data_IF_812231725190
#
_entry.id   IF_812231725190
#
_cell.length_a   1.000
_cell.length_b   1.000
_cell.length_c   1.000
_cell.angle_alpha   90.00
_cell.angle_beta   90.00
_cell.angle_gamma   90.00
#
_symmetry.space_group_name_H-M   'P 1'
#
loop_
_entity.id
_entity.type
_entity.pdbx_description
1 polymer ?
#
# COMPACT_ATOMS: atom_id res chain seq x y z
N UNK A 1 -2.71 22.56 -14.32
CA UNK A 1 -3.00 21.25 -13.10
C UNK A 1 -1.99 21.10 -13.02
N UNK A 2 -1.46 20.63 -11.90
CA UNK A 2 -0.45 19.78 -11.24
C UNK A 2 -0.51 18.19 -11.33
N UNK A 3 -0.07 17.51 -12.39
CA UNK A 3 -0.26 16.10 -12.68
C UNK A 3 0.55 15.43 -11.65
N UNK A 4 0.18 13.94 -11.32
CA UNK A 4 0.88 13.00 -10.24
C UNK A 4 2.09 12.90 -10.73
N UNK A 5 3.36 12.16 -10.72
CA UNK A 5 4.04 11.63 -11.31
C UNK A 5 3.54 9.87 -11.70
N UNK A 6 3.69 9.72 -12.86
CA UNK A 6 3.19 8.28 -13.31
C UNK A 6 4.12 7.36 -12.88
N UNK A 7 3.63 5.93 -12.61
CA UNK A 7 4.36 4.85 -12.47
C UNK A 7 6.09 4.73 -13.39
N UNK A 8 5.79 4.98 -14.70
CA UNK A 8 7.10 5.43 -15.48
C UNK A 8 7.82 6.75 -15.12
N UNK A 9 7.41 7.81 -14.56
CA UNK A 9 8.26 8.44 -13.74
C UNK A 9 9.03 8.22 -12.67
N UNK A 10 8.28 7.67 -11.52
CA UNK A 10 8.54 7.38 -10.54
C UNK A 10 9.66 6.22 -10.94
N UNK A 11 9.83 5.39 -11.94
CA UNK A 11 11.00 4.87 -12.06
C UNK A 11 12.21 5.39 -12.15
N UNK A 12 12.43 6.37 -12.27
CA UNK A 12 13.38 7.21 -12.22
C UNK A 12 14.34 7.74 -11.33
N UNK A 13 13.27 7.54 -9.81
CA UNK A 13 13.70 7.40 -8.64
C UNK A 13 14.13 5.57 -8.53
N UNK A 14 14.96 5.66 -7.03
CA UNK A 14 15.33 3.99 -6.72
C UNK A 14 14.53 4.09 -5.67
N UNK A 15 14.24 3.06 -4.58
CA UNK A 15 13.19 2.12 -4.18
C UNK A 15 13.00 3.40 -3.00
N UNK A 16 14.35 3.85 -2.24
CA UNK A 16 14.04 4.22 -0.88
C UNK A 16 13.58 5.51 -1.43
N UNK A 17 13.66 6.25 -2.52
CA UNK A 17 13.08 7.58 -2.62
C UNK A 17 11.52 7.53 -2.96
N UNK A 18 11.30 6.21 -3.65
CA UNK A 18 9.92 6.11 -3.83
C UNK A 18 9.05 5.88 -2.86
N UNK A 19 9.89 5.29 -1.94
CA UNK A 19 8.42 4.91 -0.94
C UNK A 19 8.58 5.89 0.13
N UNK A 20 9.99 6.93 0.08
CA UNK A 20 10.04 8.00 1.35
C UNK A 20 9.14 8.85 0.17
N UNK A 21 8.47 9.26 -0.63
CA UNK A 21 7.55 9.94 -1.53
C UNK A 21 6.03 9.58 -1.05
N UNK A 22 5.95 8.19 -1.04
CA UNK A 22 4.88 7.76 -0.86
C UNK A 22 4.82 7.92 0.82
N UNK A 23 5.33 7.87 1.96
CA UNK A 23 5.28 7.73 3.57
C UNK A 23 4.65 8.92 3.49
N UNK A 24 5.44 10.21 2.45
CA UNK A 24 5.34 11.43 2.61
C UNK A 24 3.50 11.70 2.75
N UNK A 25 3.02 11.27 1.71
CA UNK A 25 1.56 11.53 1.25
C UNK A 25 1.06 10.82 2.40
N UNK A 26 1.30 9.80 2.46
CA UNK A 26 0.42 8.76 3.53
C UNK A 26 0.13 9.96 5.14
N UNK A 27 1.45 10.13 5.59
CA UNK A 27 1.44 11.17 6.84
C UNK A 27 0.77 12.61 6.61
N UNK A 28 0.32 12.64 5.09
CA UNK A 28 -0.34 14.27 5.15
C UNK A 28 -1.85 13.80 5.51
N UNK A 29 -2.15 12.79 5.35
CA UNK A 29 -3.88 12.90 5.67
C UNK A 29 -3.80 11.50 6.53
N UNK A 30 -2.95 11.17 7.96
CA UNK A 30 -2.84 10.38 8.66
C UNK A 30 -3.93 11.17 9.59
N UNK A 31 -4.48 12.30 10.10
CA UNK A 31 -5.00 13.62 10.81
C UNK A 31 -6.91 13.08 10.16
N UNK A 32 -7.03 12.71 9.29
CA UNK A 32 -8.59 12.62 9.16
C UNK A 32 -8.89 11.36 9.70
N UNK A 33 -8.16 10.55 10.12
CA UNK A 33 -8.30 9.00 11.04
C UNK A 33 -9.06 9.66 12.33
N UNK A 34 -10.09 10.22 12.20
CA UNK A 34 -10.84 11.00 13.23
C UNK A 34 -11.93 10.04 14.37
N UNK A 35 -11.99 9.60 15.47
CA UNK A 35 -13.14 8.95 16.30
C UNK A 35 -14.83 9.55 15.74
N UNK A 36 -15.06 8.95 15.05
CA UNK A 36 -16.54 9.38 14.92
C UNK A 36 -17.20 7.49 15.27
N UNK A 37 -18.81 8.09 15.31
CA UNK A 37 -19.74 6.81 16.25
C UNK A 37 -19.30 5.57 14.79
N UNK A 38 -18.96 5.82 13.70
CA UNK A 38 -18.54 4.79 12.32
C UNK A 38 -17.12 4.17 13.28
N UNK A 39 -16.60 4.98 14.04
CA UNK A 39 -14.61 4.75 14.52
C UNK A 39 -14.72 4.69 15.43
N UNK A 40 -15.51 3.79 16.35
CA UNK A 40 -15.29 4.13 17.64
C UNK A 40 -13.69 3.66 18.28
N UNK A 41 -12.67 2.93 17.09
CA UNK A 41 -11.53 2.82 17.61
C UNK A 41 -10.22 3.60 16.69
N UNK A 42 -10.99 4.88 16.31
CA UNK A 42 -10.21 5.55 15.73
C UNK A 42 -8.74 5.58 16.11
N UNK A 43 -8.74 6.03 17.56
CA UNK A 43 -7.06 6.23 18.22
C UNK A 43 -6.25 4.95 17.59
N UNK A 44 -6.89 3.64 18.32
CA UNK A 44 -6.04 2.62 17.99
C UNK A 44 -5.47 2.44 16.54
N UNK A 45 -6.35 2.65 15.36
CA UNK A 45 -6.62 2.62 13.96
C UNK A 45 -5.16 3.88 13.80
N UNK A 46 -4.89 4.66 14.73
CA UNK A 46 -4.62 6.21 14.08
C UNK A 46 -3.00 5.93 14.48
N UNK A 47 -3.06 4.86 15.98
CA UNK A 47 -1.31 4.37 16.29
C UNK A 47 -1.01 3.25 15.16
N UNK A 48 -1.78 2.47 14.56
CA UNK A 48 -1.50 1.52 13.69
C UNK A 48 -1.12 2.11 12.52
N UNK A 49 -1.80 3.27 11.92
CA UNK A 49 -1.27 4.04 11.07
C UNK A 49 -0.27 4.66 10.91
N UNK A 50 0.26 5.13 11.91
CA UNK A 50 1.43 6.31 12.23
C UNK A 50 2.19 4.82 12.26
N UNK A 51 2.71 4.02 12.87
CA UNK A 51 3.84 2.82 13.30
C UNK A 51 3.53 2.46 11.62
N UNK A 52 2.97 2.02 11.03
CA UNK A 52 2.92 1.46 9.31
C UNK A 52 3.82 2.90 8.90
N UNK A 53 3.52 3.85 8.59
CA UNK A 53 3.93 5.55 8.44
C UNK A 53 5.94 5.53 8.71
N UNK A 54 5.81 5.26 9.84
CA UNK A 54 6.95 5.10 11.08
C UNK A 54 7.95 4.00 10.42
N UNK A 55 7.56 3.02 10.48
CA UNK A 55 8.29 1.86 10.08
C UNK A 55 8.51 2.16 8.35
N UNK A 56 7.81 2.95 7.27
CA UNK A 56 8.29 3.14 5.72
C UNK A 56 9.39 4.12 6.12
N UNK A 57 9.10 5.15 6.63
CA UNK A 57 10.01 6.13 7.17
C UNK A 57 11.54 5.72 7.37
N UNK A 58 11.39 4.79 8.56
CA UNK A 58 12.61 4.54 8.74
C UNK A 58 13.51 3.24 7.98
N UNK A 59 12.59 2.68 7.25
CA UNK A 59 13.14 1.71 5.80
C UNK A 59 14.09 2.74 4.61
N UNK A 60 13.34 3.90 4.23
CA UNK A 60 13.60 5.11 3.32
C UNK A 60 14.72 5.70 3.90
N UNK A 61 14.82 5.49 4.72
CA UNK A 61 15.96 5.94 5.80
C UNK A 61 17.32 5.04 5.81
N UNK A 62 16.95 3.94 5.39
CA UNK A 62 17.86 2.96 5.27
C UNK A 62 17.85 2.30 6.75
N UNK A 63 17.06 2.30 7.51
CA UNK A 63 17.28 1.26 8.67
C UNK A 63 16.85 0.07 8.36
N UNK A 64 17.15 -0.97 9.27
CA UNK A 64 16.46 -2.31 9.17
C UNK A 64 15.40 -2.18 9.28
N UNK A 65 14.23 -3.27 8.89
CA UNK A 65 13.27 -3.74 9.74
C UNK A 65 13.25 -5.31 9.31
N UNK A 66 12.77 -5.58 10.76
CA UNK A 66 12.57 -6.98 10.76
C UNK A 66 11.62 -7.98 10.17
N UNK A 67 11.61 -9.32 9.23
CA UNK A 67 11.10 -9.87 8.72
C UNK A 67 9.63 -9.92 9.12
N UNK A 68 9.74 -10.33 10.58
CA UNK A 68 8.50 -11.14 11.85
C UNK A 68 7.75 -9.41 11.95
N UNK A 69 8.41 -8.43 12.58
CA UNK A 69 7.77 -6.89 12.86
C UNK A 69 7.39 -6.38 11.64
N UNK A 70 7.95 -6.70 10.64
CA UNK A 70 7.21 -6.17 9.54
C UNK A 70 5.75 -7.15 8.88
N UNK A 71 5.30 -7.73 9.11
CA UNK A 71 4.40 -9.32 8.87
C UNK A 71 3.24 -8.68 9.77
N UNK A 72 3.80 -9.13 11.10
CA UNK A 72 3.13 -8.33 12.20
C UNK A 72 2.30 -6.83 11.81
N UNK A 73 3.00 -6.02 11.36
CA UNK A 73 2.44 -4.78 10.98
C UNK A 73 2.14 -4.77 9.57
N UNK A 74 1.68 -5.55 8.75
CA UNK A 74 1.07 -5.56 7.64
C UNK A 74 0.00 -6.13 8.16
N UNK A 75 0.18 -7.11 9.12
CA UNK A 75 -1.48 -7.47 9.53
C UNK A 75 -2.66 -7.02 10.21
N UNK A 76 -1.64 -5.98 11.50
CA UNK A 76 -2.31 -5.45 11.88
C UNK A 76 -2.96 -4.36 10.67
N UNK A 77 -2.55 -3.69 10.08
CA UNK A 77 -2.39 -2.59 9.21
C UNK A 77 -4.14 -2.97 8.26
N UNK A 78 -3.95 -4.30 7.69
CA UNK A 78 -5.30 -5.26 7.27
C UNK A 78 -6.05 -5.28 7.99
N UNK A 79 -6.35 -5.23 9.48
CA UNK A 79 -7.39 -5.40 10.25
C UNK A 79 -8.05 -4.35 10.16
N UNK A 80 -7.44 -3.10 10.14
CA UNK A 80 -7.71 -1.76 10.02
C UNK A 80 -8.69 -1.31 8.80
N UNK A 81 -8.18 -1.96 7.43
CA UNK A 81 -8.67 -1.62 6.32
C UNK A 81 -10.07 -2.53 6.13
N UNK A 82 -10.27 -3.71 6.83
CA UNK A 82 -11.42 -4.11 6.91
C UNK A 82 -12.33 -3.34 7.55
N UNK A 83 -12.07 -3.35 8.82
CA UNK A 83 -13.03 -2.37 9.14
C UNK A 83 -13.49 -1.23 8.73
N UNK A 84 -12.32 -0.26 8.06
CA UNK A 84 -12.94 0.15 7.08
C UNK A 84 -13.79 0.43 6.32
N UNK A 85 -13.50 -1.00 5.73
CA UNK A 85 -14.20 -0.43 4.28
C UNK A 85 -15.67 -1.45 4.96
N UNK A 86 -16.22 -1.60 6.35
CA UNK A 86 -16.90 -2.38 6.55
C UNK A 86 -17.86 -1.33 6.86
N UNK A 87 -17.39 -0.45 7.70
CA UNK A 87 -17.86 0.70 7.91
C UNK A 87 -18.57 1.70 6.05
N UNK A 88 -17.42 2.10 4.70
CA UNK A 88 -17.97 2.36 4.14
C UNK A 88 -19.19 1.71 3.09
N UNK A 89 -19.32 0.50 3.13
CA UNK A 89 -20.59 -0.67 2.94
C UNK A 89 -21.85 -0.22 3.81
N UNK A 90 -22.43 0.60 4.43
CA UNK A 90 -23.50 1.30 5.38
C UNK A 90 -24.10 2.04 4.49
N UNK A 91 -25.10 2.45 4.61
CA UNK A 91 -26.48 3.17 3.56
C UNK A 91 -25.86 4.93 4.61
N UNK A 92 -25.02 5.10 5.63
CA UNK A 92 -24.88 6.88 6.12
C UNK A 92 -23.61 6.53 6.46
N UNK A 93 -22.68 6.40 4.65
CA UNK A 93 -21.33 7.00 4.80
C UNK A 93 -20.89 8.54 5.13
N UNK A 94 -20.27 8.82 5.59
CA UNK A 94 -20.35 10.42 5.54
C UNK A 94 -18.94 10.66 4.86
N UNK A 95 -18.90 11.60 4.33
CA UNK A 95 -17.38 12.03 3.77
C UNK A 95 -16.08 11.78 4.81
N UNK A 96 -16.20 12.41 5.97
CA UNK A 96 -15.15 11.74 6.76
C UNK A 96 -14.80 10.39 6.61
N UNK A 97 -15.82 9.42 6.68
CA UNK A 97 -15.95 7.90 6.90
C UNK A 97 -14.75 7.63 5.51
N UNK A 98 -15.26 8.45 4.48
CA UNK A 98 -14.47 7.99 2.64
C UNK A 98 -13.10 8.62 3.07
N UNK A 99 -12.95 9.52 3.85
CA UNK A 99 -11.30 10.24 3.69
C UNK A 99 -10.44 8.99 4.59
N UNK A 100 -11.15 8.87 5.92
CA UNK A 100 -10.13 7.98 6.46
C UNK A 100 -10.38 6.35 6.21
N UNK A 101 -11.01 6.23 5.42
CA UNK A 101 -10.69 4.97 5.16
C UNK A 101 -10.07 4.87 3.38
N UNK A 102 -9.78 5.80 2.96
CA UNK A 102 -8.90 6.29 1.84
C UNK A 102 -7.42 6.80 2.90
N UNK A 103 -7.23 7.14 3.80
CA UNK A 103 -5.97 7.22 4.20
C UNK A 103 -5.75 6.11 5.35
N UNK A 104 -6.47 5.10 5.82
CA UNK A 104 -5.84 3.75 5.59
C UNK A 104 -5.13 3.09 4.88
N UNK A 105 -6.15 3.68 3.64
CA UNK A 105 -5.33 2.40 2.14
C UNK A 105 -4.71 2.77 2.03
N UNK A 106 -4.36 4.13 2.65
CA UNK A 106 -2.48 4.95 1.77
C UNK A 106 -1.34 3.92 2.28
N UNK A 107 -2.35 3.88 3.85
CA UNK A 107 -0.85 3.33 4.76
C UNK A 107 -0.49 1.97 4.63
N UNK A 108 -1.81 1.09 3.97
CA UNK A 108 -1.54 -0.42 3.55
C UNK A 108 -1.11 -0.60 2.39
N UNK A 109 -1.42 0.35 1.41
CA UNK A 109 -0.38 -0.14 0.43
C UNK A 109 0.62 0.32 0.32
N UNK A 110 1.21 1.49 1.64
CA UNK A 110 2.67 1.71 1.72
C UNK A 110 3.76 0.46 2.62
N UNK A 111 3.17 -0.48 3.42
CA UNK A 111 3.79 -1.15 3.82
C UNK A 111 3.85 -2.35 2.85
N UNK A 112 2.84 -2.73 2.20
CA UNK A 112 2.94 -3.87 1.13
C UNK A 112 4.26 -3.06 0.17
N UNK A 113 4.48 -2.00 -0.28
CA UNK A 113 5.45 -1.39 -0.89
C UNK A 113 6.65 -1.74 -0.09
N UNK A 114 6.81 -1.38 1.26
CA UNK A 114 8.12 -2.03 1.50
C UNK A 114 8.33 -3.51 1.96
N UNK A 115 7.21 -4.01 2.43
CA UNK A 115 7.50 -5.57 2.24
C UNK A 115 7.90 -5.81 0.60
N UNK A 116 7.72 -5.76 -0.14
CA UNK A 116 8.00 -5.44 -1.57
C UNK A 116 9.15 -5.26 -2.04
N UNK A 117 9.71 -4.23 -1.36
CA UNK A 117 10.59 -3.69 -2.10
C UNK A 117 12.29 -4.32 -0.85
N UNK A 118 11.93 -4.69 0.24
CA UNK A 118 12.87 -5.49 0.97
C UNK A 118 13.05 -6.92 0.51
N UNK A 119 11.87 -7.44 0.12
CA UNK A 119 12.09 -8.78 -0.75
C UNK A 119 12.86 -8.50 -1.75
N UNK A 120 12.62 -7.38 -2.90
CA UNK A 120 13.34 -7.18 -4.19
C UNK A 120 14.74 -7.56 -3.80
N UNK A 121 15.43 -7.33 -2.52
CA UNK A 121 17.02 -7.32 -2.32
C UNK A 121 17.29 -8.87 -2.79
N UNK A 122 16.39 -10.31 -2.41
CA UNK A 122 16.81 -11.46 -2.39
C UNK A 122 15.93 -12.13 -3.25
N UNK A 123 15.30 -11.49 -4.28
CA UNK A 123 14.18 -12.17 -5.18
C UNK A 123 15.19 -12.38 -6.56
N UNK A 124 14.79 -13.78 -7.16
CA UNK A 124 16.01 -13.78 -8.24
C UNK A 124 15.57 -13.03 -9.24
N UNK A 125 14.13 -12.40 -9.30
CA UNK A 125 14.38 -11.16 -10.41
C UNK A 125 13.63 -9.79 -9.79
N UNK A 126 14.78 -9.25 -9.03
CA UNK A 126 15.30 -7.99 -8.82
C UNK A 126 13.53 -7.04 -9.30
N UNK A 127 13.92 -6.46 -10.46
CA UNK A 127 13.14 -5.80 -11.47
C UNK A 127 11.98 -6.31 -11.30
N UNK A 128 11.02 -7.32 -10.82
CA UNK A 128 9.82 -7.93 -11.39
C UNK A 128 9.39 -7.37 -9.47
N UNK A 129 10.14 -7.72 -8.69
CA UNK A 129 9.52 -7.21 -7.41
C UNK A 129 9.78 -5.76 -7.08
N UNK A 130 10.78 -5.26 -7.42
CA UNK A 130 10.83 -3.69 -7.97
C UNK A 130 9.52 -2.72 -8.34
N UNK A 131 8.96 -3.17 -9.53
CA UNK A 131 7.99 -2.92 -10.36
C UNK A 131 6.17 -2.97 -9.30
N UNK A 132 6.12 -3.97 -8.52
CA UNK A 132 5.39 -4.38 -7.81
C UNK A 132 5.25 -3.21 -6.56
N UNK A 133 6.53 -3.06 -5.69
CA UNK A 133 6.39 -2.43 -5.25
C UNK A 133 6.24 -0.79 -5.71
N UNK A 134 6.48 -0.44 -6.85
CA UNK A 134 6.25 0.64 -7.64
C UNK A 134 4.82 0.87 -7.65
N UNK A 135 4.29 0.05 -7.82
CA UNK A 135 2.67 -0.05 -7.99
C UNK A 135 2.22 0.16 -6.58
N UNK A 136 2.94 -0.22 -5.66
CA UNK A 136 2.40 -0.04 -3.96
C UNK A 136 2.31 1.04 -3.56
N UNK A 137 3.72 1.82 -4.18
CA UNK A 137 3.72 3.56 -3.84
C UNK A 137 2.72 4.28 -4.75
N UNK A 138 2.92 3.81 -5.93
CA UNK A 138 1.44 4.80 -6.46
C UNK A 138 -0.16 4.81 -6.01
N UNK A 139 -0.14 3.48 -5.47
CA UNK A 139 -1.45 3.21 -5.55
C UNK A 139 -1.70 3.82 -3.93
N UNK A 140 -0.09 3.96 -3.14
CA UNK A 140 -0.26 4.82 -1.66
C UNK A 140 -0.40 6.11 -1.46
N UNK A 141 -0.56 6.90 -2.76
CA UNK A 141 0.02 8.44 -3.83
C UNK A 141 -1.69 8.42 -3.65
N UNK A 142 -2.45 7.86 -4.95
CA UNK A 142 -3.94 7.96 -5.07
C UNK A 142 -4.60 7.68 -4.09
N UNK A 143 -4.54 7.23 -3.02
CA UNK A 143 -5.61 7.04 -1.80
C UNK A 143 -5.17 7.86 -1.19
N UNK A 144 -4.16 8.63 -0.67
CA UNK A 144 -4.07 9.91 -0.16
C UNK A 144 -4.45 11.20 -0.59
N UNK A 145 -3.60 11.19 -2.22
CA UNK A 145 -5.00 12.11 -2.60
C UNK A 145 -6.34 11.96 -2.86
N UNK A 146 -6.85 10.45 -2.76
CA UNK A 146 -8.71 10.72 -2.98
C UNK A 146 -8.88 11.06 -1.25
N UNK A 147 -8.25 10.49 -0.29
CA UNK A 147 -8.34 11.25 1.02
C UNK A 147 -8.62 12.81 1.36
N UNK A 148 -7.68 13.65 0.45
CA UNK A 148 -7.04 14.75 0.36
C UNK A 148 -6.78 15.52 -0.47
N UNK A 149 -7.85 16.10 -1.47
CA UNK A 149 -7.32 16.49 -3.06
C UNK A 149 -6.11 17.32 -2.79
N UNK A 150 -6.21 18.03 -1.87
CA UNK A 150 -4.57 19.10 -1.58
C UNK A 150 -3.50 18.45 -1.08
N UNK A 151 -3.28 17.15 -1.31
CA UNK A 151 -1.93 16.31 -1.32
C UNK A 151 -1.22 16.43 -2.40
N UNK A 152 -2.15 16.46 -3.60
CA UNK A 152 -1.48 16.19 -5.13
C UNK A 152 -0.29 16.95 -5.02
N UNK A 153 -0.87 18.68 -4.90
CA UNK A 153 0.23 19.80 -4.72
C UNK A 153 1.76 19.85 -4.27
N UNK A 154 1.49 19.10 -2.60
CA UNK A 154 2.70 18.85 -1.94
C UNK A 154 3.32 17.21 -2.66
N UNK A 155 2.87 16.37 -3.06
CA UNK A 155 3.41 15.57 -3.60
C UNK A 155 3.85 16.01 -4.95
N UNK A 156 3.27 16.57 -5.87
CA UNK A 156 4.49 17.15 -7.15
C UNK A 156 5.94 17.71 -6.64
N UNK A 157 5.64 18.37 -5.61
CA UNK A 157 6.64 19.07 -5.04
C UNK A 157 7.79 18.46 -4.56
N UNK A 158 7.23 17.11 -3.73
CA UNK A 158 8.38 16.22 -3.36
C UNK A 158 8.83 15.47 -4.41
N UNK A 159 8.47 15.16 -4.88
CA UNK A 159 8.59 14.70 -6.77
C UNK A 159 9.58 15.01 -6.95
N UNK A 160 9.29 16.75 -7.49
CA UNK A 160 10.56 17.34 -8.08
C UNK A 160 11.47 17.74 -7.33
N UNK A 161 11.58 17.50 -6.12
CA UNK A 161 12.93 17.20 -5.05
C UNK A 161 13.55 16.15 -5.08
N UNK A 162 12.88 15.08 -5.20
CA UNK A 162 13.37 13.45 -4.77
C UNK A 162 14.36 13.59 -6.11
N UNK A 163 13.39 13.61 -7.75
CA UNK A 163 14.20 13.64 -8.97
C UNK A 163 14.99 14.29 -9.39
N UNK A 164 15.61 15.48 -8.62
CA UNK A 164 17.11 16.54 -8.62
C UNK A 164 18.02 16.02 -7.80
N UNK A 165 17.72 15.04 -6.39
CA UNK A 165 18.87 14.21 -5.80
C UNK A 165 19.23 13.15 -6.33
N UNK A 166 20.85 13.09 -6.83
CA UNK A 166 21.43 12.06 -7.37
C UNK A 166 21.50 10.77 -6.39
N UNK A 167 20.30 10.35 -5.87
CA UNK A 167 19.74 8.96 -4.86
C UNK A 167 20.44 7.59 -5.51
N UNK A 168 20.32 7.56 -6.56
CA UNK A 168 20.34 6.42 -7.35
C UNK A 168 19.75 5.94 -8.68
N UNK A 169 19.49 4.82 -9.13
CA UNK A 169 18.58 4.53 -10.03
C UNK A 169 17.49 3.14 -9.62
N UNK A 170 16.26 2.85 -10.36
CA UNK A 170 15.49 2.07 -10.53
C UNK A 170 16.52 0.59 -10.80
N UNK A 171 16.50 -0.60 -10.63
CA UNK A 171 15.08 -0.96 -9.23
C UNK A 171 16.25 -0.86 -8.11
N UNK A 172 17.67 -0.37 -8.02
CA UNK A 172 17.68 -0.38 -6.89
C UNK A 172 17.16 0.14 -5.50
N UNK A 173 17.98 0.05 -4.58
CA UNK A 173 17.02 1.13 -3.28
C UNK A 173 17.67 2.19 -3.08
N UNK A 174 18.86 2.34 -3.80
CA UNK A 174 19.52 3.86 -3.64
C UNK A 174 20.09 4.14 -2.48
N UNK A 175 20.57 5.65 -2.15
CA UNK A 175 20.46 6.21 -0.85
C UNK A 175 19.95 6.34 -0.11
N UNK A 176 20.05 6.28 1.19
CA UNK A 176 18.49 6.36 2.28
C UNK A 176 18.36 7.82 2.04
N UNK A 177 16.95 8.35 3.08
CA UNK A 177 16.74 9.50 2.39
C UNK A 177 15.79 9.50 3.77
N UNK A 178 16.12 10.79 4.75
CA UNK A 178 14.78 10.70 5.75
C UNK A 178 13.79 11.56 5.26
N UNK A 179 12.85 11.16 5.26
CA UNK A 179 11.20 11.47 4.68
C UNK A 179 10.38 12.26 5.85
N UNK A 180 11.09 12.13 7.29
CA UNK A 180 10.58 12.94 8.21
C UNK A 180 10.46 14.32 7.81
N UNK A 181 9.73 15.34 8.66
CA UNK A 181 9.73 16.74 9.07
C UNK A 181 10.93 17.59 8.66
N UNK A 182 12.35 16.61 9.65
CA UNK A 182 13.37 17.26 9.70
C UNK A 182 14.16 17.16 8.30
N UNK A 183 13.94 16.07 7.62
CA UNK A 183 14.19 15.72 6.11
C UNK A 183 14.68 16.41 5.05
N UNK A 184 15.21 16.58 4.28
CA UNK A 184 15.64 17.44 3.11
C UNK A 184 14.47 17.50 2.28
N UNK A 185 13.09 17.20 2.30
CA UNK A 185 11.89 17.81 1.84
C UNK A 185 11.07 18.76 2.27
N UNK A 186 11.82 19.10 3.64
CA UNK A 186 11.13 19.90 4.07
C UNK A 186 9.54 19.50 4.99
N UNK A 187 9.24 20.74 5.86
CA UNK A 187 8.17 20.41 6.48
C UNK A 187 7.14 19.44 6.12
N UNK A 188 6.14 18.55 6.44
CA UNK A 188 5.14 17.94 5.65
C UNK A 188 3.83 18.84 5.26
N UNK A 189 3.76 19.67 6.18
CA UNK A 189 2.47 21.00 5.63
C UNK A 189 3.90 22.15 5.15
N UNK A 190 2.90 22.55 4.35
CA UNK A 190 3.87 23.94 3.38
C UNK A 190 3.37 24.87 4.11
N UNK A 191 3.79 25.03 5.94
CA UNK A 191 4.02 26.26 6.38
C UNK A 191 5.23 27.05 6.16
N UNK A 192 4.86 28.06 5.12
CA UNK A 192 5.70 28.76 4.89
C UNK A 192 6.41 29.45 5.96
N UNK A 193 7.12 29.03 6.69
CA UNK A 193 7.89 29.99 7.46
C UNK A 193 8.17 31.32 7.37
N UNK A 194 7.55 32.55 7.52
CA UNK A 194 7.55 33.22 7.17
C UNK A 194 8.87 34.42 8.31
N UNK A 195 9.48 33.58 8.46
CA UNK A 195 10.85 33.94 9.44
C UNK A 195 12.07 33.26 8.97
N UNK A 196 12.07 32.58 7.61
CA UNK A 196 13.52 32.61 7.37
C UNK A 196 14.58 33.60 6.66
N UNK A 197 15.24 34.60 7.98
CA UNK A 197 15.95 35.76 7.24
C UNK A 197 17.11 34.34 6.67
N UNK A 198 16.83 34.96 5.13
CA UNK A 198 18.20 34.59 3.96
C UNK A 198 19.14 35.40 4.93
N UNK A 199 20.50 34.35 4.59
CA UNK A 199 21.97 34.97 5.41
C UNK A 199 21.63 35.91 4.06
N UNK A 200 22.24 37.55 4.31
CA UNK A 200 22.46 38.36 3.12
C UNK A 200 23.66 37.24 2.09
N UNK A 201 22.90 37.50 0.51
CA UNK A 201 24.20 36.35 -0.39
C UNK A 201 25.36 37.20 -0.17
N UNK A 202 26.47 36.96 -0.57
CA UNK A 202 27.63 37.72 -0.34
C UNK A 202 27.55 38.84 -2.04
N UNK A 203 27.84 39.60 -2.33
CA UNK A 203 28.19 40.20 -3.56
C UNK A 203 28.69 39.36 -4.41
N UNK A 204 28.12 39.15 -5.55
CA UNK A 204 28.62 38.37 -6.74
C UNK A 204 29.13 38.63 -7.86
N UNK A 205 30.97 38.08 -7.69
CA UNK A 205 32.09 39.26 -8.60
C UNK A 205 31.45 38.69 -10.18
N UNK A 206 31.51 39.65 -10.98
CA UNK A 206 31.34 39.97 -12.05
C UNK A 206 32.72 39.82 -13.02
N UNK A 207 32.16 38.42 -13.64
CA UNK A 207 33.93 37.95 -14.29
C UNK A 207 33.34 37.28 -15.40
N UNK A 208 33.64 38.27 -16.86
CA UNK A 208 33.85 36.96 -17.98
C UNK A 208 33.81 35.56 -18.19
N UNK A 209 33.62 35.44 -19.35
CA UNK A 209 34.15 34.63 -20.52
C UNK A 209 33.40 33.80 -21.30
N UNK A 210 33.85 34.32 -22.25
CA UNK A 210 33.20 33.71 -23.44
C UNK A 210 33.81 32.48 -23.78
N UNK A 211 33.10 31.16 -24.06
CA UNK A 211 33.54 30.08 -24.50
C UNK A 211 32.81 29.48 -25.89
N UNK A 212 33.39 29.23 -26.41
CA UNK A 212 33.26 28.94 -28.01
C UNK A 212 32.74 27.17 -27.85
N UNK A 213 31.18 27.21 -28.73
CA UNK A 213 30.72 25.95 -28.83
C UNK A 213 31.22 25.40 -30.19
N UNK A 214 31.91 23.44 -29.46
CA UNK A 214 32.35 22.93 -30.39
C UNK A 214 31.36 22.60 -31.76
N UNK A 215 30.96 23.04 -32.72
CA UNK A 215 30.06 22.84 -33.88
C UNK A 215 30.30 20.85 -34.23
N UNK A 216 30.06 19.97 -33.25
CA UNK A 216 30.52 18.79 -34.10
C UNK A 216 29.05 17.95 -34.19
N UNK A 217 28.94 18.27 -36.23
CA UNK A 217 28.05 18.16 -37.06
C UNK A 217 28.38 16.31 -37.06
N UNK A 218 27.66 15.63 -35.95
CA UNK A 218 27.28 14.04 -36.64
C UNK A 218 26.26 13.78 -37.71
N UNK A 219 27.32 13.48 -38.58
CA UNK A 219 26.97 12.91 -39.80
C UNK A 219 25.39 11.56 -39.56
N UNK A 220 24.28 11.97 -39.67
CA UNK A 220 23.31 10.84 -39.54
C UNK A 220 23.29 9.61 -40.51
N UNK A 221 23.79 8.48 -39.41
CA UNK A 221 23.85 7.26 -39.65
C UNK A 221 22.68 6.96 -40.75
N UNK A 222 22.60 5.98 -41.72
CA UNK A 222 21.78 5.60 -42.64
C UNK A 222 20.61 4.96 -41.96
N UNK A 223 19.18 5.64 -41.65
CA UNK A 223 18.36 4.97 -40.89
C UNK A 223 18.24 3.46 -41.71
N UNK A 224 17.34 2.63 -41.15
CA UNK A 224 17.13 1.29 -41.03
C UNK A 224 16.29 1.49 -42.28
N UNK A 225 16.33 0.73 -43.60
CA UNK A 225 15.77 1.10 -44.82
C UNK A 225 14.09 0.16 -44.39
N UNK A 226 12.96 1.20 -44.92
CA UNK A 226 11.52 0.56 -44.76
C UNK A 226 11.03 -0.85 -44.85
N UNK A 227 11.83 -1.60 -45.81
CA UNK A 227 11.79 -2.83 -45.69
C UNK A 227 12.40 -3.66 -44.16
N UNK A 228 12.80 -3.54 -43.62
CA UNK A 228 13.76 -4.05 -42.66
C UNK A 228 12.80 -3.68 -41.07
N UNK A 229 12.44 -2.39 -41.50
CA UNK A 229 10.70 -2.11 -40.72
C UNK A 229 9.90 -2.56 -40.68
N UNK A 230 9.42 -3.17 -41.71
CA UNK A 230 8.33 -3.90 -41.92
C UNK A 230 8.41 -5.35 -41.57
N UNK A 231 9.24 -5.90 -41.42
CA UNK A 231 9.63 -7.41 -41.31
C UNK A 231 9.80 -7.23 -39.73
N UNK A 232 10.44 -6.40 -38.89
CA UNK A 232 10.50 -6.28 -37.23
C UNK A 232 9.02 -6.20 -37.04
N UNK A 233 7.85 -5.12 -37.82
CA UNK A 233 6.62 -5.43 -37.68
C UNK A 233 5.74 -6.01 -37.36
N UNK A 234 6.15 -6.96 -38.47
CA UNK A 234 5.50 -8.49 -38.91
C UNK A 234 6.04 -9.51 -37.50
N UNK A 235 7.23 -9.91 -37.24
CA UNK A 235 7.36 -10.33 -36.24
C UNK A 235 6.75 -10.15 -35.32
N UNK A 236 6.99 -8.72 -34.23
CA UNK A 236 6.12 -8.36 -33.29
C UNK A 236 4.48 -8.57 -33.65
N UNK A 237 4.10 -8.86 -34.36
CA UNK A 237 2.68 -8.89 -34.31
C UNK A 237 2.96 -10.04 -34.29
N UNK A 238 3.04 -11.05 -34.58
CA UNK A 238 3.15 -12.80 -34.58
C UNK A 238 3.68 -13.38 -32.86
N UNK A 239 4.62 -12.19 -32.38
CA UNK A 239 4.86 -12.85 -31.60
C UNK A 239 3.23 -11.77 -30.22
N UNK A 240 2.98 -11.03 -30.33
CA UNK A 240 2.04 -10.62 -30.03
C UNK A 240 0.94 -11.37 -29.62
N UNK A 241 0.48 -11.80 -31.21
CA UNK A 241 -0.75 -12.85 -31.28
C UNK A 241 -0.68 -14.44 -29.93
N UNK A 242 1.10 -15.14 -30.00
CA UNK A 242 1.40 -15.89 -29.18
C UNK A 242 0.79 -15.26 -27.92
N UNK A 243 1.41 -14.40 -27.47
CA UNK A 243 1.66 -13.87 -26.34
C UNK A 243 0.04 -13.59 -25.46
N UNK A 244 -0.55 -13.27 -26.45
CA UNK A 244 -2.38 -13.00 -26.28
C UNK A 244 -3.03 -14.60 -26.45
N UNK A 245 -2.78 -15.41 -27.03
CA UNK A 245 -2.89 -16.27 -27.33
C UNK A 245 -2.98 -17.34 -25.44
N UNK A 246 -1.60 -16.83 -25.05
CA UNK A 246 -1.32 -17.52 -23.95
C UNK A 246 -1.58 -16.62 -22.78
N UNK A 247 -2.03 -15.44 -22.99
CA UNK A 247 -2.56 -15.54 -21.76
C UNK A 247 -3.81 -15.34 -21.46
N UNK A 248 -4.63 -15.78 -22.88
CA UNK A 248 -6.33 -16.19 -22.66
C UNK A 248 -6.40 -17.46 -22.33
N UNK A 249 -5.01 -18.75 -22.24
CA UNK A 249 -5.18 -20.16 -21.93
C UNK A 249 -5.08 -20.17 -20.09
N UNK A 250 -4.12 -19.10 -19.68
CA UNK A 250 -3.96 -18.44 -18.51
C UNK A 250 -5.03 -18.16 -18.01
N UNK A 251 -5.55 -17.01 -18.40
CA UNK A 251 -6.91 -16.75 -17.46
C UNK A 251 -7.87 -17.67 -17.37
N UNK A 252 -7.94 -18.38 -18.46
CA UNK A 252 -9.10 -19.62 -18.65
C UNK A 252 -9.10 -20.49 -17.16
N UNK A 253 -7.34 -20.88 -17.23
CA UNK A 253 -7.04 -22.11 -15.84
C UNK A 253 -7.46 -20.64 -14.94
N UNK A 254 -7.14 -19.62 -14.72
CA UNK A 254 -7.45 -18.90 -13.04
C UNK A 254 -8.84 -19.12 -12.91
N UNK A 255 -9.71 -18.92 -14.43
CA UNK A 255 -10.88 -18.74 -13.57
C UNK A 255 -11.91 -19.85 -13.53
N UNK A 256 -10.79 -21.07 -13.97
CA UNK A 256 -11.30 -22.57 -13.95
C UNK A 256 -10.92 -22.53 -12.05
N UNK A 257 -9.81 -22.37 -11.42
CA UNK A 257 -8.92 -22.37 -10.17
C UNK A 257 -10.18 -21.84 -9.20
N UNK A 258 -10.57 -20.53 -9.61
CA UNK A 258 -11.18 -20.10 -8.66
C UNK A 258 -12.64 -20.29 -9.04
N UNK A 259 -13.12 -20.95 -9.67
CA UNK A 259 -14.80 -21.51 -9.24
C UNK A 259 -14.67 -22.99 -8.41
N UNK A 260 -13.23 -23.69 -8.35
CA UNK A 260 -12.78 -24.56 -7.51
C UNK A 260 -12.66 -24.28 -6.47
N UNK A 261 -11.81 -23.01 -5.94
CA UNK A 261 -11.77 -22.52 -4.71
C UNK A 261 -13.19 -22.36 -3.97
N UNK A 262 -14.29 -21.68 -4.52
CA UNK A 262 -15.05 -21.01 -4.37
C UNK A 262 -16.42 -22.36 -3.71
N UNK A 263 -15.91 -23.50 -5.09
CA UNK A 263 -16.58 -24.52 -4.52
C UNK A 263 -16.37 -25.32 -3.14
N UNK A 264 -14.71 -25.58 -2.81
CA UNK A 264 -14.49 -25.91 -1.07
C UNK A 264 -14.91 -24.43 -0.49
N UNK A 265 -14.68 -23.83 -0.65
CA UNK A 265 -14.94 -22.65 0.01
C UNK A 265 -17.13 -23.29 0.78
N UNK A 266 -17.80 -23.40 -0.67
CA UNK A 266 -18.95 -23.62 0.02
C UNK A 266 -19.13 -25.09 0.48
N UNK A 267 -18.23 -25.85 0.52
CA UNK A 267 -18.18 -26.98 1.34
C UNK A 267 -17.98 -26.92 2.58
N UNK A 268 -17.33 -26.24 2.56
CA UNK A 268 -16.34 -26.00 4.16
C UNK A 268 -17.38 -25.32 4.84
N UNK A 269 -17.83 -24.75 4.53
CA UNK A 269 -19.51 -23.56 5.11
C UNK A 269 -20.20 -24.78 5.56
N UNK A 270 -20.48 -25.56 4.15
CA UNK A 270 -21.24 -26.67 4.83
C UNK A 270 -21.04 -27.53 6.17
N UNK A 271 -19.68 -27.92 5.74
CA UNK A 271 -19.35 -28.73 7.17
C UNK A 271 -19.14 -28.34 8.47
N UNK A 272 -19.17 -26.65 8.15
CA UNK A 272 -18.82 -26.12 9.79
C UNK A 272 -20.73 -25.57 9.94
N UNK A 273 -21.18 -25.58 9.26
CA UNK A 273 -22.88 -25.37 9.88
C UNK A 273 -23.41 -27.01 10.22
N UNK A 274 -22.60 -28.35 9.60
CA UNK A 274 -23.37 -29.41 10.11
C UNK A 274 -22.72 -29.80 11.88
N UNK A 275 -21.28 -29.56 11.98
CA UNK A 275 -20.69 -29.32 12.54
C UNK A 275 -21.14 -28.77 14.13
N UNK A 276 -21.84 -27.72 13.40
CA UNK A 276 -22.09 -26.69 14.54
C UNK A 276 -23.50 -27.39 15.29
N UNK A 277 -24.43 -28.19 14.41
CA UNK A 277 -25.76 -28.43 14.63
C UNK A 277 -25.59 -29.63 15.39
N UNK A 278 -24.61 -30.05 14.99
CA UNK A 278 -24.10 -31.94 16.11
C UNK A 278 -23.63 -31.64 17.25
N UNK A 279 -22.94 -30.42 17.50
CA UNK A 279 -22.32 -29.96 18.90
C UNK A 279 -23.27 -29.23 19.72
N UNK A 280 -24.65 -28.45 19.07
CA UNK A 280 -25.96 -28.31 19.90
C UNK A 280 -27.11 -29.61 20.38
N UNK A 281 -26.80 -30.28 19.13
CA UNK A 281 -27.84 -31.49 19.63
C UNK A 281 -27.10 -32.10 21.17
N UNK A 282 -25.22 -32.72 20.91
CA UNK A 282 -24.93 -32.96 22.00
C UNK A 282 -25.01 -32.19 23.05
N UNK A 283 -24.99 -30.62 22.76
CA UNK A 283 -25.16 -29.54 24.28
C UNK A 283 -26.55 -30.30 24.86
N UNK A 284 -27.49 -30.06 24.17
CA UNK A 284 -28.64 -30.56 24.48
C UNK A 284 -29.22 -31.76 25.32
N UNK A 285 -28.38 -32.66 24.66
CA UNK A 285 -28.27 -34.16 25.16
C UNK A 285 -27.73 -34.43 26.42
N UNK A 286 -26.98 -33.37 26.63
CA UNK A 286 -26.13 -33.16 28.46
C UNK A 286 -27.00 -32.42 28.97
N UNK A 287 -27.96 -31.75 28.65
CA UNK A 287 -28.98 -30.78 29.83
C UNK A 287 -30.13 -31.65 30.22
N UNK A 288 -30.77 -32.35 29.88
CA UNK A 288 -31.79 -33.42 29.78
C UNK A 288 -31.62 -34.11 30.81
N UNK A 289 -30.33 -35.00 31.62
CA UNK A 289 -29.94 -35.45 32.69
C UNK A 289 -29.99 -34.95 33.72
N UNK A 290 -29.52 -33.53 33.75
CA UNK A 290 -29.19 -32.71 34.60
C UNK A 290 -30.45 -31.98 35.45
N UNK A 291 -31.28 -31.71 34.49
CA UNK A 291 -32.82 -31.53 34.80
C UNK A 291 -33.63 -32.29 35.60
N UNK A 292 -33.74 -33.52 34.71
CA UNK A 292 -33.75 -35.02 35.62
C UNK A 292 -33.74 -35.45 36.99
N UNK A 293 -32.05 -35.17 37.29
CA UNK A 293 -31.90 -35.40 38.68
C UNK A 293 -31.98 -34.27 39.59
N UNK A 294 -32.21 -32.77 39.25
CA UNK A 294 -32.68 -32.13 39.95
C UNK A 294 -33.92 -32.17 40.31
N UNK A 295 -34.53 -32.62 39.45
CA UNK A 295 -36.40 -32.61 39.62
C UNK A 295 -36.75 -34.13 41.03
N UNK A 296 -35.79 -34.94 40.58
CA UNK A 296 -35.87 -36.29 41.51
C UNK A 296 -35.49 -36.01 42.76
N UNK A 297 -34.01 -35.23 42.89
CA UNK A 297 -33.21 -34.90 44.27
C UNK A 297 -34.64 -33.66 45.13
N UNK A 298 -35.42 -32.91 44.06
CA UNK A 298 -36.12 -32.13 44.79
C UNK A 298 -37.50 -32.97 45.46
N UNK A 299 -37.67 -33.98 44.72
CA UNK A 299 -38.80 -34.40 45.01
C UNK A 299 -39.01 -35.57 46.12
N UNK A 300 -37.45 -36.21 46.13
CA UNK A 300 -36.99 -36.91 47.11
C UNK A 300 -36.87 -35.78 49.06
N UNK A 301 -36.16 -35.12 48.72
CA UNK A 301 -36.41 -33.88 49.93
C UNK A 301 -37.66 -33.45 49.81
N UNK A 302 -38.82 -33.28 49.23
CA UNK A 302 -40.13 -32.73 50.09
C UNK A 302 -40.79 -34.04 50.24
N UNK A 303 -40.46 -35.42 50.22
CA UNK A 303 -41.13 -36.12 50.79
C UNK A 303 -40.82 -36.53 51.92
N UNK A 304 -39.09 -36.75 51.87
CA UNK A 304 -38.51 -36.90 53.39
C UNK A 304 -39.21 -35.63 54.23
N UNK A 305 -39.75 -34.13 54.24
CA UNK A 305 -40.48 -33.38 55.01
C UNK A 305 -42.07 -33.61 55.49
N UNK A 306 -42.57 -34.54 54.41
CA UNK A 306 -43.95 -34.09 54.69
C UNK A 306 -44.07 -35.78 56.01
N UNK A 307 -43.00 -36.36 56.06
CA UNK A 307 -43.18 -37.64 57.11
C UNK A 307 -42.88 -37.58 58.65
#
# INVERSE_FOLDING_TARGET
MTRLPTGDDLKRLPLNAAIAYAARCARRVEDLIQPSASFPKADEWRSVVADTIDAAVNVAAGGELAADALAELEERVVQVVVVASEVGSTREVTQTDRQAAFAVNAAYALVHAVSLAVAAQTAASKTNAANKALLSVVTAVDAAVAANPKVRHLADHDWKKLSRMRLGAFPSLGKPINAGPDGPLGPLHGTQTTGSSAPTPPPRPTAHQDEPVPENQVVPEPGPTIEAQGRTLQEERKQLAKDRARLANEWARLKKCRAQLNEKQRQFRQMVAEFKQTVRTASDIRKTPSEGRQTAEEAEIQSSLDG
#
